data_IF_106371860819
#
_entry.id   IF_106371860819
#
_cell.length_a   1.000
_cell.length_b   1.000
_cell.length_c   1.000
_cell.angle_alpha   90.00
_cell.angle_beta   90.00
_cell.angle_gamma   90.00
#
_symmetry.space_group_name_H-M   'P 1'
#
loop_
_entity.id
_entity.type
_entity.pdbx_description
1 polymer ?
#
# COMPACT_ATOMS: atom_id res chain seq x y z
N UNK A 1 -27.90 56.07 -21.58
CA UNK A 1 -28.03 54.89 -22.80
C UNK A 1 -26.59 54.23 -23.02
N UNK A 2 -25.71 53.53 -22.72
CA UNK A 2 -24.44 53.17 -22.66
C UNK A 2 -25.02 51.61 -22.14
N UNK A 3 -24.09 50.97 -23.82
CA UNK A 3 -24.62 49.50 -23.83
C UNK A 3 -23.20 48.39 -23.60
N UNK A 4 -24.20 47.33 -22.86
CA UNK A 4 -23.38 46.33 -22.33
C UNK A 4 -22.94 45.37 -23.71
N UNK A 5 -21.73 44.81 -23.63
CA UNK A 5 -21.87 43.51 -23.69
C UNK A 5 -21.02 42.86 -22.57
N UNK A 6 -21.22 42.34 -21.50
CA UNK A 6 -21.71 40.46 -22.20
C UNK A 6 -20.93 40.14 -22.68
N UNK A 7 -19.51 39.44 -22.10
CA UNK A 7 -18.67 38.11 -22.39
C UNK A 7 -17.44 37.86 -21.31
N UNK A 8 -17.66 38.13 -19.72
CA UNK A 8 -16.85 37.14 -19.46
C UNK A 8 -17.40 35.72 -19.09
N UNK A 9 -16.26 35.33 -20.50
CA UNK A 9 -16.47 33.59 -20.69
C UNK A 9 -15.93 33.21 -19.23
N UNK A 10 -16.93 32.49 -19.06
CA UNK A 10 -16.49 31.03 -18.20
C UNK A 10 -15.48 30.31 -18.82
N UNK A 11 -14.54 30.53 -18.39
CA UNK A 11 -13.52 29.82 -18.37
C UNK A 11 -13.50 28.87 -17.02
N UNK A 12 -14.65 28.16 -16.85
CA UNK A 12 -14.99 27.30 -16.30
C UNK A 12 -13.47 26.25 -17.08
N UNK A 13 -12.12 26.06 -15.78
CA UNK A 13 -11.65 25.02 -15.87
C UNK A 13 -12.31 23.98 -15.84
N UNK A 14 -12.40 23.61 -16.99
CA UNK A 14 -12.79 21.53 -17.06
C UNK A 14 -11.87 21.33 -16.45
N UNK A 15 -12.31 20.50 -15.19
CA UNK A 15 -11.70 19.63 -14.17
C UNK A 15 -10.88 18.71 -15.34
N UNK A 16 -9.36 18.81 -15.39
CA UNK A 16 -8.56 18.15 -15.89
C UNK A 16 -8.39 16.92 -15.47
N UNK A 17 -9.36 15.82 -15.38
CA UNK A 17 -9.28 14.86 -14.26
C UNK A 17 -8.12 14.18 -14.98
N UNK A 18 -7.22 13.67 -14.15
CA UNK A 18 -6.24 12.70 -14.60
C UNK A 18 -7.15 11.54 -14.89
N UNK A 19 -7.07 11.08 -16.18
CA UNK A 19 -7.36 9.57 -16.50
C UNK A 19 -6.37 8.97 -16.26
N UNK A 20 -6.51 7.78 -15.06
CA UNK A 20 -5.93 6.39 -15.25
C UNK A 20 -4.59 6.31 -16.57
N UNK A 21 -3.02 6.59 -16.63
CA UNK A 21 -2.81 6.65 -17.78
C UNK A 21 -3.20 5.32 -18.31
N UNK A 22 -3.33 5.42 -19.93
CA UNK A 22 -3.92 4.46 -20.84
C UNK A 22 -3.13 3.37 -20.41
N UNK A 23 -3.47 1.70 -19.87
CA UNK A 23 -2.94 0.86 -19.36
C UNK A 23 -2.74 0.54 -18.12
N UNK A 24 -2.93 1.88 -17.41
CA UNK A 24 -2.62 1.50 -15.55
C UNK A 24 -3.90 0.39 -15.35
N UNK A 25 -5.08 0.97 -15.71
CA UNK A 25 -6.77 0.55 -15.25
C UNK A 25 -6.18 -1.35 -15.69
N UNK A 26 -6.14 -1.92 -16.92
CA UNK A 26 -6.06 -2.44 -17.39
C UNK A 26 -5.31 -3.64 -17.35
N UNK A 27 -3.79 -2.96 -16.68
CA UNK A 27 -2.84 -3.91 -15.96
C UNK A 27 -3.16 -4.09 -14.88
N UNK A 28 -3.81 -3.89 -13.47
CA UNK A 28 -4.14 -3.68 -12.54
C UNK A 28 -5.07 -5.45 -12.68
N UNK A 29 -6.36 -4.56 -13.38
CA UNK A 29 -7.43 -5.72 -13.94
C UNK A 29 -6.51 -7.18 -14.37
N UNK A 30 -5.89 -7.10 -15.22
CA UNK A 30 -5.11 -8.41 -15.53
C UNK A 30 -4.54 -9.25 -14.71
N UNK A 31 -3.96 -8.23 -13.44
CA UNK A 31 -3.10 -8.98 -12.53
C UNK A 31 -3.48 -9.75 -11.71
N UNK A 32 -4.89 -9.04 -10.94
CA UNK A 32 -5.95 -9.43 -10.30
C UNK A 32 -6.54 -10.69 -11.04
N UNK A 33 -6.99 -10.31 -12.01
CA UNK A 33 -7.83 -11.69 -12.77
C UNK A 33 -6.56 -13.28 -12.88
N UNK A 34 -5.71 -12.73 -13.48
CA UNK A 34 -4.24 -13.89 -13.08
C UNK A 34 -3.47 -14.15 -11.99
N UNK A 35 -3.92 -13.48 -10.82
CA UNK A 35 -3.91 -14.19 -9.63
C UNK A 35 -4.98 -14.86 -8.84
N UNK A 36 -6.12 -14.37 -9.20
CA UNK A 36 -7.39 -15.26 -9.10
C UNK A 36 -7.54 -16.39 -9.36
N UNK A 37 -7.34 -16.62 -10.43
CA UNK A 37 -6.87 -17.54 -11.99
C UNK A 37 -5.73 -18.66 -11.16
N UNK A 38 -4.67 -18.22 -10.34
CA UNK A 38 -3.78 -18.88 -10.17
C UNK A 38 -3.45 -19.56 -9.14
N UNK A 39 -3.76 -21.07 -9.30
CA UNK A 39 -3.60 -22.34 -8.36
C UNK A 39 -2.36 -22.49 -7.57
N UNK A 40 -2.57 -21.67 -6.29
CA UNK A 40 -1.22 -21.49 -5.18
C UNK A 40 -0.66 -22.99 -4.48
N UNK A 41 -1.80 -23.87 -4.69
CA UNK A 41 -1.88 -25.03 -4.10
C UNK A 41 -1.20 -26.14 -4.79
N UNK A 42 -1.01 -25.79 -6.51
CA UNK A 42 -0.30 -26.88 -7.40
C UNK A 42 0.68 -27.49 -7.03
N UNK A 43 0.81 -28.65 -6.50
CA UNK A 43 2.72 -29.21 -6.56
C UNK A 43 3.69 -28.95 -7.24
N UNK A 44 3.66 -28.15 -8.50
CA UNK A 44 4.57 -28.00 -9.16
C UNK A 44 5.11 -26.57 -9.00
N UNK A 45 4.25 -25.68 -8.10
CA UNK A 45 4.47 -24.04 -7.78
C UNK A 45 5.65 -24.55 -6.55
N UNK A 46 6.71 -24.07 -6.48
CA UNK A 46 7.64 -23.80 -5.22
C UNK A 46 7.28 -22.65 -4.42
N UNK A 47 7.87 -23.32 -3.11
CA UNK A 47 7.69 -22.20 -2.22
C UNK A 47 9.41 -22.17 -1.42
N UNK A 48 9.36 -20.73 -0.98
CA UNK A 48 10.23 -20.32 -0.25
C UNK A 48 10.38 -19.33 0.47
N UNK A 49 10.89 -18.64 1.66
CA UNK A 49 10.58 -17.42 2.48
C UNK A 49 11.37 -16.42 1.74
N UNK A 50 10.75 -15.25 2.25
CA UNK A 50 11.53 -14.37 1.46
C UNK A 50 12.11 -13.44 3.15
N UNK A 51 13.26 -13.63 3.00
CA UNK A 51 14.75 -12.96 4.05
C UNK A 51 14.81 -13.79 5.30
N UNK A 52 14.34 -15.18 5.75
CA UNK A 52 14.54 -15.98 6.63
C UNK A 52 13.77 -15.78 8.08
N UNK A 53 12.52 -15.21 7.55
CA UNK A 53 11.38 -14.18 8.34
C UNK A 53 12.30 -13.13 8.84
N UNK A 54 11.70 -11.95 7.71
CA UNK A 54 11.66 -10.63 7.34
C UNK A 54 10.90 -10.04 8.97
N UNK A 55 11.73 -9.42 9.66
CA UNK A 55 11.14 -8.39 10.80
C UNK A 55 10.04 -9.60 11.62
N UNK A 56 9.07 -9.09 11.55
CA UNK A 56 7.95 -9.53 12.74
C UNK A 56 6.94 -10.41 12.14
N UNK A 57 6.81 -10.55 10.82
CA UNK A 57 6.13 -10.83 9.48
C UNK A 57 6.24 -12.10 8.72
N UNK A 58 5.54 -13.17 8.61
CA UNK A 58 5.81 -14.29 7.97
C UNK A 58 5.66 -14.18 5.87
N UNK A 59 6.40 -13.80 5.08
CA UNK A 59 6.11 -14.06 4.02
C UNK A 59 7.04 -15.01 3.10
N UNK A 60 5.81 -15.36 2.04
CA UNK A 60 5.76 -16.97 1.42
C UNK A 60 6.03 -16.17 0.26
N UNK A 61 7.33 -16.65 -0.88
CA UNK A 61 7.63 -16.13 -2.14
C UNK A 61 7.08 -17.92 -2.89
N UNK A 62 6.17 -17.27 -3.53
CA UNK A 62 5.25 -18.61 -4.84
C UNK A 62 6.18 -18.20 -6.23
N UNK A 63 6.62 -19.67 -6.14
CA UNK A 63 7.33 -19.83 -7.63
C UNK A 63 6.38 -20.38 -8.68
N UNK A 64 6.07 -20.04 -9.47
CA UNK A 64 5.66 -20.74 -10.89
C UNK A 64 6.33 -22.36 -11.29
N UNK A 65 6.10 -22.85 -12.23
CA UNK A 65 6.79 -23.96 -12.61
C UNK A 65 8.21 -23.87 -13.46
N UNK A 66 7.86 -22.49 -13.97
CA UNK A 66 9.46 -21.69 -14.83
C UNK A 66 10.26 -21.61 -13.58
N UNK A 67 10.04 -21.67 -12.27
CA UNK A 67 11.02 -21.21 -11.22
C UNK A 67 11.32 -19.60 -11.12
N UNK A 68 10.40 -19.07 -12.12
CA UNK A 68 9.65 -17.15 -11.26
C UNK A 68 9.16 -17.17 -10.32
N UNK A 69 9.60 -15.87 -9.53
CA UNK A 69 8.60 -15.59 -8.38
C UNK A 69 7.02 -15.14 -9.40
N UNK A 70 5.88 -15.92 -8.78
CA UNK A 70 4.81 -14.83 -9.26
C UNK A 70 4.45 -13.95 -7.76
N UNK A 71 4.09 -14.28 -7.08
CA UNK A 71 3.82 -13.51 -5.90
C UNK A 71 5.00 -13.96 -4.48
N UNK A 72 4.16 -13.09 -3.64
CA UNK A 72 4.08 -13.32 -2.12
C UNK A 72 2.54 -13.82 -1.63
N UNK A 73 2.79 -14.60 -0.59
CA UNK A 73 1.87 -14.88 -0.04
C UNK A 73 1.95 -14.64 1.90
N UNK A 74 1.11 -13.90 2.37
CA UNK A 74 1.33 -13.69 3.20
C UNK A 74 0.55 -14.17 4.28
N UNK A 75 0.33 -14.50 4.97
CA UNK A 75 -0.60 -15.69 6.26
C UNK A 75 -0.88 -14.02 7.66
N UNK A 76 -1.91 -14.69 8.24
CA UNK A 76 -1.81 -13.60 9.48
C UNK A 76 -0.74 -14.29 10.50
N UNK A 77 -0.04 -12.98 10.76
CA UNK A 77 1.29 -13.61 11.52
C UNK A 77 1.96 -12.24 11.99
N UNK A 78 2.72 -12.40 13.43
CA UNK A 78 3.20 -11.43 14.13
C UNK A 78 2.40 -10.45 14.00
N UNK A 79 2.76 -8.97 13.37
CA UNK A 79 2.46 -8.18 13.14
C UNK A 79 1.82 -7.52 11.55
N UNK A 80 1.29 -9.03 10.75
CA UNK A 80 0.91 -8.90 10.03
C UNK A 80 -0.88 -8.99 9.74
N UNK A 81 -1.85 -8.75 9.84
CA UNK A 81 -3.06 -8.90 9.17
C UNK A 81 -3.35 -9.36 7.75
N UNK A 82 -3.53 -10.35 7.24
CA UNK A 82 -3.89 -10.74 5.51
C UNK A 82 -5.16 -9.55 4.97
N UNK A 83 -6.12 -9.76 5.79
CA UNK A 83 -7.00 -8.74 5.72
C UNK A 83 -6.94 -7.26 5.37
N UNK A 84 -6.03 -6.95 6.04
CA UNK A 84 -5.64 -6.04 5.94
C UNK A 84 -4.79 -5.34 4.97
N UNK A 85 -4.25 -6.43 3.82
CA UNK A 85 -3.44 -6.01 3.00
C UNK A 85 -4.34 -6.20 1.66
N UNK A 86 -5.44 -7.35 1.81
CA UNK A 86 -6.52 -7.19 1.01
C UNK A 86 -7.66 -5.51 1.06
N UNK A 87 -7.78 -5.42 1.84
CA UNK A 87 -9.06 -4.11 2.37
C UNK A 87 -7.63 -3.20 1.26
N UNK A 88 -6.95 -2.64 2.49
CA UNK A 88 -5.54 -1.96 1.73
C UNK A 88 -5.97 -1.65 -0.28
N UNK A 89 -5.64 -3.29 -0.76
CA UNK A 89 -5.59 -3.41 -2.32
C UNK A 89 -7.13 -3.19 -2.73
N UNK A 90 -8.01 -3.09 -2.07
CA UNK A 90 -9.67 -2.91 -2.73
C UNK A 90 -10.02 -1.33 -2.74
N UNK A 91 -9.47 -0.67 -1.18
CA UNK A 91 -9.74 0.49 -1.42
C UNK A 91 -9.00 1.36 -2.15
N UNK A 92 -7.48 0.58 -2.52
CA UNK A 92 -6.80 1.66 -3.30
C UNK A 92 -7.89 1.67 -5.06
N UNK A 93 -8.49 0.19 -5.54
CA UNK A 93 -8.85 0.12 -6.57
C UNK A 93 -10.32 0.50 -6.67
N UNK A 94 -11.07 1.12 -5.39
CA UNK A 94 -12.81 1.85 -4.97
C UNK A 94 -12.12 3.22 -5.31
N UNK A 95 -11.13 3.81 -4.76
CA UNK A 95 -10.90 5.13 -4.65
C UNK A 95 -9.94 5.18 -5.83
N UNK A 96 -9.86 4.61 -7.32
CA UNK A 96 -9.02 4.30 -8.01
C UNK A 96 -7.57 5.12 -8.02
N UNK A 97 -6.96 4.60 -7.04
CA UNK A 97 -5.66 5.30 -6.89
C UNK A 97 -4.40 3.96 -7.46
N UNK A 98 -3.88 4.19 -7.82
CA UNK A 98 -2.60 3.43 -8.83
C UNK A 98 -1.40 3.09 -7.73
N UNK A 99 -1.79 2.92 -6.30
CA UNK A 99 -0.78 3.26 -5.65
C UNK A 99 -0.37 1.98 -5.07
N UNK A 100 -1.34 0.87 -4.79
CA UNK A 100 -1.46 -0.92 -4.47
C UNK A 100 -0.80 -1.80 -5.01
N UNK A 101 -0.15 -2.83 -4.87
CA UNK A 101 -0.14 -3.89 -5.94
C UNK A 101 -1.54 -4.51 -5.62
N UNK A 102 -1.56 -5.58 -7.09
CA UNK A 102 -2.50 -6.42 -7.20
C UNK A 102 -2.37 -7.86 -5.77
N UNK A 103 -3.76 -7.83 -5.29
CA UNK A 103 -3.66 -8.56 -3.96
C UNK A 103 -4.93 -9.45 -3.88
N UNK A 104 -5.10 -10.62 -3.70
CA UNK A 104 -6.08 -11.40 -3.71
C UNK A 104 -6.20 -12.27 -2.49
N UNK A 105 -7.01 -12.54 -2.29
CA UNK A 105 -7.55 -13.69 -1.09
C UNK A 105 -7.14 -15.10 -1.59
N UNK A 106 -6.54 -16.03 -0.90
CA UNK A 106 -5.99 -16.96 -1.53
C UNK A 106 -5.71 -17.71 0.26
N UNK A 107 -6.08 -19.80 -0.03
CA UNK A 107 -6.02 -20.70 0.86
C UNK A 107 -4.97 -21.55 0.62
N UNK A 108 -4.32 -21.61 1.23
CA UNK A 108 -3.28 -23.29 1.52
C UNK A 108 -4.08 -23.97 2.43
N UNK A 109 -3.86 -25.22 1.50
CA UNK A 109 -4.31 -26.20 1.69
C UNK A 109 -3.53 -27.37 2.84
N UNK A 110 -3.94 -28.59 3.07
CA UNK A 110 -2.93 -29.31 3.81
C UNK A 110 -1.64 -29.64 3.41
N UNK A 111 -1.48 -30.53 2.22
CA UNK A 111 -0.32 -30.68 1.24
C UNK A 111 0.76 -29.04 1.16
N UNK A 112 -0.16 -28.12 0.99
CA UNK A 112 0.74 -27.28 1.08
C UNK A 112 1.26 -26.14 1.80
N UNK A 113 0.61 -26.35 2.97
CA UNK A 113 0.70 -26.09 4.71
C UNK A 113 2.05 -27.03 5.11
N UNK A 114 1.88 -28.63 4.68
CA UNK A 114 3.33 -29.46 4.99
C UNK A 114 4.56 -28.81 3.98
N UNK A 115 4.63 -28.12 2.87
CA UNK A 115 5.52 -27.77 2.15
C UNK A 115 5.99 -26.78 2.77
N UNK A 116 5.19 -26.02 3.70
CA UNK A 116 5.35 -24.79 4.28
C UNK A 116 6.23 -25.07 5.99
N UNK A 117 5.31 -26.14 6.48
CA UNK A 117 6.07 -26.19 7.87
C UNK A 117 7.53 -26.61 7.80
N UNK A 118 7.72 -27.85 6.55
CA UNK A 118 9.24 -28.00 6.13
C UNK A 118 10.10 -27.11 6.10
N UNK A 119 9.78 -26.18 5.29
CA UNK A 119 10.23 -24.17 5.03
C UNK A 119 10.36 -23.66 6.60
N UNK A 120 9.78 -23.56 7.79
CA UNK A 120 9.88 -23.26 8.75
C UNK A 120 11.15 -24.03 9.66
N UNK A 121 10.88 -25.32 9.36
CA UNK A 121 12.16 -26.34 9.86
C UNK A 121 13.48 -25.89 9.43
N UNK A 122 13.47 -25.50 8.81
CA UNK A 122 15.18 -25.56 7.77
C UNK A 122 15.55 -23.82 8.01
N UNK A 123 14.94 -23.08 8.75
CA UNK A 123 15.38 -21.65 8.46
C UNK A 123 15.83 -21.73 9.88
N UNK A 124 17.66 -21.07 9.15
CA UNK A 124 18.66 -20.83 9.81
C UNK A 124 18.96 -19.39 10.55
N UNK A 125 18.80 -19.30 11.71
CA UNK A 125 19.27 -17.74 12.09
C UNK A 125 20.70 -17.36 12.40
N UNK A 126 21.12 -16.61 11.93
CA UNK A 126 22.93 -16.08 11.88
C UNK A 126 22.61 -15.21 13.04
N UNK A 127 23.92 -15.53 13.60
CA UNK A 127 24.48 -14.82 14.85
C UNK A 127 23.27 -15.58 15.86
N UNK A 128 23.25 -16.45 16.14
CA UNK A 128 22.66 -17.49 17.37
C UNK A 128 23.59 -17.77 18.56
N UNK A 129 25.17 -17.55 18.14
CA UNK A 129 26.13 -17.43 19.13
C UNK A 129 26.89 -16.23 19.57
N UNK A 130 26.06 -14.92 19.04
CA UNK A 130 26.53 -13.68 19.31
C UNK A 130 25.83 -13.10 20.67
N UNK A 131 25.93 -13.09 21.76
CA UNK A 131 25.28 -12.62 22.78
C UNK A 131 24.70 -11.05 22.39
N UNK A 132 25.05 -10.33 21.39
CA UNK A 132 24.34 -9.40 20.45
C UNK A 132 23.32 -9.57 20.39
N UNK A 133 23.11 -10.51 19.27
CA UNK A 133 21.92 -10.75 18.53
C UNK A 133 21.12 -11.90 19.48
N UNK A 134 21.62 -12.38 20.76
CA UNK A 134 20.70 -13.38 21.31
C UNK A 134 19.07 -12.80 21.18
N UNK A 135 18.52 -11.78 21.82
CA UNK A 135 17.85 -11.36 22.22
C UNK A 135 16.49 -11.31 20.96
N UNK A 136 17.48 -10.93 19.43
CA UNK A 136 16.56 -11.11 17.90
C UNK A 136 16.45 -12.05 17.40
N UNK A 137 17.90 -13.19 17.87
CA UNK A 137 17.27 -14.83 17.79
C UNK A 137 15.92 -15.79 18.66
N UNK A 138 16.05 -15.08 19.68
CA UNK A 138 15.01 -15.87 20.97
C UNK A 138 13.72 -14.75 20.16
N UNK A 139 13.34 -13.63 19.38
CA UNK A 139 12.27 -13.14 19.17
C UNK A 139 11.78 -14.31 17.97
N UNK A 140 13.07 -14.55 16.77
CA UNK A 140 12.66 -14.92 15.94
C UNK A 140 11.96 -16.10 15.71
N UNK A 141 13.03 -17.13 16.67
CA UNK A 141 12.44 -18.69 17.15
C UNK A 141 11.06 -18.60 17.54
N UNK A 142 10.81 -18.07 18.50
CA UNK A 142 9.63 -17.62 19.19
C UNK A 142 8.37 -17.57 18.05
N UNK A 143 8.87 -16.49 17.35
CA UNK A 143 7.68 -16.49 16.36
C UNK A 143 7.69 -18.08 14.56
N UNK A 144 8.93 -18.40 14.88
CA UNK A 144 8.99 -19.42 14.38
C UNK A 144 8.27 -20.99 14.74
N UNK A 145 8.12 -20.89 16.07
CA UNK A 145 7.36 -21.54 16.55
C UNK A 145 5.99 -21.00 16.41
N UNK A 146 5.69 -20.20 16.75
CA UNK A 146 4.25 -19.85 16.80
C UNK A 146 3.54 -20.03 15.58
N UNK A 147 4.23 -19.88 14.42
CA UNK A 147 3.67 -20.10 13.12
C UNK A 147 3.97 -21.42 12.30
N UNK A 148 4.94 -22.73 13.55
CA UNK A 148 4.47 -24.08 13.25
C UNK A 148 3.43 -24.64 13.95
N UNK A 149 2.88 -24.02 15.02
CA UNK A 149 1.87 -24.45 16.12
C UNK A 149 0.70 -23.99 15.27
N UNK A 150 0.63 -22.88 14.56
CA UNK A 150 -0.41 -22.59 14.14
C UNK A 150 -0.62 -23.17 12.51
N UNK A 151 0.19 -24.01 11.79
CA UNK A 151 -0.09 -24.62 10.30
C UNK A 151 -0.23 -26.18 11.18
N UNK A 152 0.08 -26.68 12.06
CA UNK A 152 -0.14 -28.14 12.98
C UNK A 152 -1.60 -27.67 13.33
N UNK A 153 -2.01 -27.11 13.61
CA UNK A 153 -3.76 -27.35 14.19
C UNK A 153 -4.68 -26.93 13.55
N UNK A 154 -4.00 -26.65 11.67
CA UNK A 154 -4.66 -26.00 10.93
C UNK A 154 -4.88 -27.01 9.64
N UNK A 155 -6.08 -27.12 8.53
CA UNK A 155 -6.04 -27.85 7.13
C UNK A 155 -5.98 -26.85 6.45
N UNK A 156 -6.31 -25.62 7.04
CA UNK A 156 -6.25 -24.76 5.67
C UNK A 156 -5.30 -23.53 6.29
N UNK A 157 -5.15 -22.69 5.29
CA UNK A 157 -4.88 -21.19 5.70
C UNK A 157 -4.74 -20.39 4.78
N UNK A 158 -5.96 -19.47 5.37
CA UNK A 158 -6.14 -18.04 4.54
C UNK A 158 -4.81 -17.39 4.50
N UNK A 159 -4.80 -16.31 3.24
CA UNK A 159 -3.79 -15.47 3.70
C UNK A 159 -4.33 -14.67 2.08
N UNK A 160 -2.95 -13.01 1.91
CA UNK A 160 -3.15 -12.28 1.00
C UNK A 160 -1.93 -13.20 -0.08
N UNK A 161 -2.73 -13.07 -1.25
CA UNK A 161 -1.66 -13.18 -2.65
C UNK A 161 -1.41 -12.29 -3.42
N UNK A 162 -0.25 -11.61 -3.40
CA UNK A 162 0.13 -10.22 -3.42
C UNK A 162 1.09 -10.68 -5.11
N UNK A 163 0.94 -10.40 -5.99
CA UNK A 163 2.02 -10.08 -7.33
C UNK A 163 3.20 -10.13 -7.14
N UNK A 164 4.22 -10.64 -7.60
CA UNK A 164 5.70 -10.27 -7.39
C UNK A 164 5.64 -9.24 -8.43
N UNK A 165 6.36 -7.85 -8.27
CA UNK A 165 6.84 -6.76 -8.88
C UNK A 165 7.96 -6.95 -9.34
N UNK A 166 8.67 -6.89 -10.52
CA UNK A 166 10.14 -6.92 -10.87
C UNK A 166 10.24 -5.77 -11.45
N UNK A 167 11.28 -5.04 -10.71
CA UNK A 167 11.81 -4.87 -9.72
C UNK A 167 11.73 -3.23 -9.09
N UNK A 168 11.25 -4.05 -7.60
CA UNK A 168 10.45 -2.49 -6.82
C UNK A 168 11.15 -2.61 -5.36
N UNK A 169 12.31 -1.35 -5.15
CA UNK A 169 12.98 -0.98 -3.78
C UNK A 169 13.47 0.59 -3.70
N UNK A 170 12.48 1.08 -3.01
CA UNK A 170 12.66 1.62 -1.86
C UNK A 170 13.11 3.50 -2.21
N UNK A 171 11.92 4.12 -2.68
CA UNK A 171 11.79 5.86 -2.65
C UNK A 171 12.58 6.40 -1.00
N UNK A 172 14.19 6.21 -0.95
CA UNK A 172 14.77 6.99 0.00
C UNK A 172 14.36 8.54 0.30
N UNK A 173 13.00 8.63 0.67
CA UNK A 173 12.86 10.26 0.85
C UNK A 173 11.56 10.52 1.30
N UNK A 174 10.42 9.16 0.98
CA UNK A 174 9.32 8.69 1.63
C UNK A 174 9.23 8.41 3.03
N UNK A 175 10.24 7.64 2.52
CA UNK A 175 9.91 5.92 3.80
C UNK A 175 9.80 6.47 4.89
N UNK A 176 10.81 7.58 5.63
CA UNK A 176 10.15 8.64 7.09
C UNK A 176 9.38 9.90 6.85
N UNK A 177 8.76 10.16 8.42
CA UNK A 177 8.36 11.25 8.29
C UNK A 177 9.31 12.28 8.27
N UNK A 178 10.78 12.40 9.16
CA UNK A 178 11.28 13.38 8.83
C UNK A 178 11.94 13.53 7.27
N UNK A 179 12.14 12.41 6.31
CA UNK A 179 12.73 12.89 4.82
C UNK A 179 11.15 13.17 4.23
N UNK A 180 10.41 13.08 4.73
CA UNK A 180 8.88 13.37 4.03
C UNK A 180 9.05 14.86 4.41
N UNK A 181 9.33 15.53 5.17
CA UNK A 181 9.50 17.17 5.67
C UNK A 181 10.35 17.49 4.71
N UNK A 182 11.57 17.28 4.30
CA UNK A 182 12.49 17.95 4.04
C UNK A 182 11.83 17.44 2.19
N UNK A 183 11.29 16.84 2.02
CA UNK A 183 10.94 16.68 0.59
C UNK A 183 10.51 17.68 -0.24
N UNK A 184 10.83 17.97 -1.48
CA UNK A 184 9.99 19.25 -1.88
C UNK A 184 8.58 18.97 -2.01
N UNK A 185 8.02 17.89 -2.30
CA UNK A 185 6.65 17.56 -2.27
C UNK A 185 5.97 17.97 -0.72
N UNK A 186 6.63 18.35 -0.12
CA UNK A 186 6.11 18.64 1.47
C UNK A 186 5.70 20.03 1.46
N UNK A 187 6.02 20.91 0.79
CA UNK A 187 5.26 22.06 0.46
C UNK A 187 4.10 22.35 -0.08
N UNK A 188 4.05 21.71 -0.71
CA UNK A 188 2.48 21.06 -1.55
C UNK A 188 1.38 20.84 -0.82
N UNK A 189 1.85 20.15 0.68
CA UNK A 189 0.33 19.44 1.24
C UNK A 189 -0.15 20.78 2.01
N UNK A 190 0.45 21.68 2.02
CA UNK A 190 -0.17 23.45 2.61
C UNK A 190 0.10 24.44 2.06
N UNK A 191 0.46 24.55 1.06
CA UNK A 191 0.26 25.84 0.18
C UNK A 191 -0.58 26.72 -0.49
N UNK A 192 -1.33 27.90 -0.12
CA UNK A 192 -1.85 28.35 -0.32
C UNK A 192 -1.70 28.65 -1.88
N UNK A 193 -2.38 28.02 -3.05
CA UNK A 193 -2.29 27.92 -4.45
C UNK A 193 -2.15 26.96 -5.22
N UNK A 194 -2.35 26.78 -6.69
CA UNK A 194 -2.40 25.31 -6.95
C UNK A 194 -0.92 25.12 -7.25
N UNK A 195 -0.98 23.80 -6.89
CA UNK A 195 0.47 23.55 -7.25
C UNK A 195 0.98 23.85 -8.80
N UNK A 196 2.30 24.29 -9.15
CA UNK A 196 2.62 24.12 -10.43
C UNK A 196 2.37 22.64 -10.99
N UNK A 197 1.41 22.00 -11.29
CA UNK A 197 1.09 21.40 -11.36
C UNK A 197 2.02 20.30 -12.55
N UNK A 198 2.14 20.83 -13.67
CA UNK A 198 3.36 20.41 -14.64
C UNK A 198 4.31 20.39 -14.20
N UNK A 199 4.54 21.11 -13.30
CA UNK A 199 6.72 20.55 -12.70
C UNK A 199 6.77 19.47 -12.75
N UNK A 200 7.67 19.00 -13.62
CA UNK A 200 8.47 17.33 -13.29
C UNK A 200 9.22 17.23 -12.02
N UNK A 201 9.00 16.36 -11.21
CA UNK A 201 10.02 16.31 -10.26
C UNK A 201 10.53 14.57 -10.46
N UNK A 202 12.14 15.08 -10.48
CA UNK A 202 12.88 13.77 -10.45
C UNK A 202 12.65 12.79 -9.12
N UNK A 203 12.35 11.75 -9.57
CA UNK A 203 12.09 10.33 -8.54
C UNK A 203 13.37 9.95 -8.35
N UNK A 204 13.93 9.49 -7.24
CA UNK A 204 15.39 8.66 -7.32
C UNK A 204 15.18 7.64 -6.13
N UNK A 205 16.03 6.06 -6.58
CA UNK A 205 16.06 5.25 -5.95
C UNK A 205 16.86 3.87 -5.58
N UNK A 206 17.71 3.74 -4.84
CA UNK A 206 18.62 3.35 -3.96
C UNK A 206 17.99 1.43 -3.98
N UNK A 207 18.90 0.39 -4.91
CA UNK A 207 19.04 -0.86 -3.56
C UNK A 207 19.81 -2.22 -4.29
N UNK A 208 19.85 -2.65 -3.41
CA UNK A 208 20.77 -4.02 -3.30
C UNK A 208 19.91 -5.20 -3.08
N UNK A 209 18.36 -5.31 -3.03
CA UNK A 209 17.70 -6.24 -2.22
C UNK A 209 17.31 -7.24 -3.23
N UNK A 210 17.34 -7.01 -4.62
CA UNK A 210 16.86 -7.26 -6.09
C UNK A 210 17.52 -6.82 -7.45
N UNK A 211 17.41 -7.54 -8.13
CA UNK A 211 18.16 -7.65 -9.65
C UNK A 211 17.43 -6.87 -10.39
N UNK A 212 17.68 -5.88 -11.24
CA UNK A 212 19.40 -5.69 -11.09
C UNK A 212 19.56 -4.48 -9.83
N UNK A 213 20.50 -4.45 -9.36
CA UNK A 213 21.43 -4.33 -8.21
C UNK A 213 21.58 -2.66 -8.97
N UNK A 214 21.04 -1.46 -8.22
CA UNK A 214 21.80 -0.18 -8.94
C UNK A 214 21.13 1.01 -8.38
N UNK A 215 21.11 1.90 -9.09
CA UNK A 215 19.89 3.03 -8.46
C UNK A 215 19.26 3.70 -9.90
N UNK A 216 17.99 4.12 -9.79
CA UNK A 216 16.85 4.00 -10.58
C UNK A 216 16.08 5.74 -10.55
N UNK A 217 15.99 5.97 -11.52
CA UNK A 217 15.28 7.61 -11.70
C UNK A 217 14.55 7.89 -12.55
N UNK A 218 13.41 8.42 -12.28
CA UNK A 218 12.04 8.62 -13.16
C UNK A 218 11.65 10.13 -13.02
N UNK A 219 10.48 10.42 -13.60
CA UNK A 219 10.19 11.92 -13.60
C UNK A 219 8.30 11.52 -13.31
N UNK A 220 8.02 12.30 -12.30
CA UNK A 220 6.62 12.35 -12.10
C UNK A 220 6.01 13.95 -12.08
N UNK A 221 4.91 14.30 -12.45
CA UNK A 221 4.56 15.66 -12.36
C UNK A 221 4.38 15.87 -10.68
N UNK A 222 4.18 16.82 -9.95
CA UNK A 222 4.18 17.17 -8.59
C UNK A 222 2.76 16.86 -8.37
N UNK A 223 1.75 17.42 -9.26
CA UNK A 223 0.27 16.69 -8.93
C UNK A 223 -0.01 15.70 -9.12
N UNK A 224 0.50 14.62 -9.91
CA UNK A 224 0.40 13.39 -10.15
C UNK A 224 0.93 12.58 -8.34
N UNK A 225 2.39 12.96 -8.60
CA UNK A 225 2.88 12.82 -7.16
C UNK A 225 2.37 12.88 -5.16
N UNK A 226 1.71 14.46 -5.80
CA UNK A 226 0.44 14.52 -4.38
C UNK A 226 -0.40 13.88 -4.23
N UNK A 227 -1.20 13.37 -5.43
CA UNK A 227 -2.39 12.67 -5.83
C UNK A 227 -1.95 11.58 -5.12
N UNK A 228 -1.29 10.76 -5.59
CA UNK A 228 -0.49 9.11 -5.08
C UNK A 228 -0.18 9.11 -3.64
N UNK A 229 0.46 9.83 -2.84
CA UNK A 229 1.25 10.02 -1.42
C UNK A 229 -0.01 10.83 -0.43
N UNK A 230 -1.09 11.38 -1.13
CA UNK A 230 -2.49 11.52 -0.38
C UNK A 230 -3.12 10.62 0.04
N UNK A 231 -3.37 9.59 -1.72
CA UNK A 231 -3.66 8.54 -1.49
C UNK A 231 -3.53 7.55 -0.68
N UNK A 232 -2.34 7.21 -0.68
CA UNK A 232 -1.93 6.51 0.45
C UNK A 232 -2.02 6.65 1.67
N UNK A 233 -1.86 7.99 2.19
CA UNK A 233 -1.88 8.13 3.48
C UNK A 233 -3.91 8.10 4.21
N UNK A 234 -4.47 8.41 3.06
CA UNK A 234 -6.45 8.20 2.87
C UNK A 234 -6.37 6.74 3.35
N UNK A 235 -5.60 5.61 2.46
CA UNK A 235 -5.91 4.14 2.82
C UNK A 235 -5.39 3.70 4.39
N UNK A 236 -4.23 4.48 4.53
CA UNK A 236 -3.57 4.17 5.89
C UNK A 236 -4.76 4.47 7.12
N UNK A 237 -5.15 5.56 6.77
CA UNK A 237 -5.91 6.38 7.99
C UNK A 237 -6.78 5.42 8.32
N UNK A 238 -7.85 5.19 6.79
CA UNK A 238 -8.81 4.42 6.68
C UNK A 238 -8.96 2.57 7.19
N UNK A 239 -7.64 2.08 7.21
CA UNK A 239 -7.30 0.93 8.07
C UNK A 239 -6.51 1.44 9.15
N UNK A 240 -6.28 2.40 9.54
CA UNK A 240 -5.06 2.27 10.73
C UNK A 240 -3.83 1.80 10.78
N UNK A 241 -3.28 1.78 9.33
CA UNK A 241 -2.01 1.31 9.60
C UNK A 241 -0.98 2.80 9.61
N UNK A 242 -0.01 2.04 10.48
CA UNK A 242 0.77 3.22 11.50
C UNK A 242 2.22 3.15 10.80
N UNK A 243 2.65 1.93 9.82
CA UNK A 243 3.96 1.44 9.66
C UNK A 243 4.40 1.90 8.14
N UNK A 244 3.60 2.83 7.60
CA UNK A 244 3.88 3.08 6.71
C UNK A 244 5.37 3.74 6.66
N UNK A 245 5.78 4.61 7.73
CA UNK A 245 6.79 5.70 7.73
C UNK A 245 8.13 4.55 8.27
N UNK A 246 8.36 3.45 8.56
CA UNK A 246 9.04 2.40 9.21
C UNK A 246 9.95 2.20 8.17
N UNK A 247 10.41 3.16 7.03
CA UNK A 247 11.62 3.07 5.99
C UNK A 247 11.99 1.97 5.13
N UNK A 248 10.54 1.34 4.72
CA UNK A 248 10.49 -0.17 4.16
C UNK A 248 9.16 0.28 2.81
N UNK A 249 8.07 1.16 3.17
CA UNK A 249 6.76 0.72 3.01
C UNK A 249 6.51 1.74 1.02
N UNK A 250 7.46 2.45 0.92
CA UNK A 250 6.71 3.24 -0.14
C UNK A 250 7.98 3.08 -1.35
N UNK A 251 7.38 3.05 -2.36
CA UNK A 251 8.29 2.63 -3.47
C UNK A 251 7.73 3.16 -4.62
N UNK A 252 8.69 3.07 -5.40
CA UNK A 252 8.98 3.62 -7.03
C UNK A 252 8.66 2.46 -7.46
N UNK A 253 7.49 2.43 -9.01
CA UNK A 253 7.23 1.54 -9.77
C UNK A 253 6.68 1.78 -10.88
N UNK A 254 7.21 1.27 -12.06
CA UNK A 254 6.76 1.21 -13.19
C UNK A 254 5.84 -0.09 -13.80
N UNK A 255 5.17 0.10 -14.68
CA UNK A 255 4.07 -0.91 -15.40
C UNK A 255 4.87 -1.39 -16.25
N UNK A 256 5.97 -0.36 -17.32
CA UNK A 256 6.63 -0.49 -18.27
C UNK A 256 7.68 -1.39 -17.79
N UNK A 257 7.83 -2.65 -18.65
CA UNK A 257 9.06 -3.34 -17.82
C UNK A 257 10.32 -2.40 -19.26
N UNK A 258 10.22 -1.66 -20.00
CA UNK A 258 11.69 -0.69 -20.96
C UNK A 258 12.33 -0.07 -19.44
N UNK A 259 13.02 -1.43 -18.97
CA UNK A 259 13.84 -0.17 -18.34
C UNK A 259 15.41 -0.08 -18.70
N UNK A 260 15.70 1.22 -18.61
CA UNK A 260 16.93 0.99 -19.92
C UNK A 260 18.06 1.98 -18.84
N UNK A 261 19.47 1.36 -18.69
CA UNK A 261 20.46 2.00 -17.73
C UNK A 261 20.83 2.89 -18.96
N UNK A 262 21.28 4.27 -18.46
CA UNK A 262 22.15 5.40 -18.86
C UNK A 262 23.12 5.68 -18.71
N UNK A 263 23.97 6.39 -19.17
CA UNK A 263 25.08 6.97 -19.12
C UNK A 263 25.86 7.07 -17.71
N UNK A 264 25.01 7.49 -17.11
CA UNK A 264 25.29 7.74 -15.43
C UNK A 264 25.19 6.36 -14.66
N UNK A 265 24.92 5.17 -15.26
CA UNK A 265 24.91 4.12 -15.05
C UNK A 265 23.04 3.75 -14.42
N UNK A 266 22.35 4.90 -14.23
CA UNK A 266 20.91 5.11 -13.64
C UNK A 266 19.90 4.02 -14.51
N UNK A 267 18.89 3.43 -13.77
CA UNK A 267 18.30 2.35 -14.17
C UNK A 267 16.96 3.53 -14.44
N UNK A 268 16.22 3.99 -15.65
CA UNK A 268 15.06 4.98 -16.21
C UNK A 268 14.17 3.94 -16.22
N UNK A 269 13.07 4.91 -15.07
CA UNK A 269 11.69 3.94 -14.93
C UNK A 269 11.16 4.84 -16.09
N UNK A 270 10.41 4.34 -16.90
CA UNK A 270 9.26 5.22 -17.66
C UNK A 270 7.92 5.29 -16.84
N UNK A 271 7.27 6.44 -16.67
CA UNK A 271 6.36 6.79 -16.11
C UNK A 271 6.16 5.96 -14.39
N UNK A 272 7.02 6.70 -13.74
CA UNK A 272 7.15 6.03 -12.35
C UNK A 272 5.75 6.68 -11.77
N UNK A 273 5.29 5.63 -10.36
CA UNK A 273 4.45 6.21 -9.67
C UNK A 273 4.98 5.40 -8.33
N UNK A 274 3.95 5.87 -7.42
CA UNK A 274 4.12 5.22 -6.06
C UNK A 274 3.67 4.12 -5.87
N UNK A 275 4.22 3.10 -5.11
CA UNK A 275 3.58 1.75 -4.22
C UNK A 275 3.68 1.81 -3.15
N UNK A 276 3.04 1.50 -2.57
CA UNK A 276 1.85 1.52 -0.86
C UNK A 276 2.63 0.12 -0.43
N UNK A 277 3.90 -0.53 -0.34
CA UNK A 277 3.92 -2.16 0.45
C UNK A 277 3.70 -2.36 1.60
N UNK A 278 3.54 -3.42 2.13
CA UNK A 278 3.26 -4.05 3.51
C UNK A 278 2.23 -3.68 4.23
N UNK A 279 0.71 -3.55 3.97
CA UNK A 279 -0.18 -3.38 4.69
C UNK A 279 -0.66 -3.40 5.43
N UNK A 280 0.24 -4.62 6.22
CA UNK A 280 -0.41 -5.88 6.35
C UNK A 280 -0.90 -5.38 8.56
N UNK A 281 0.04 -4.38 8.82
CA UNK A 281 -0.36 -3.79 10.18
C UNK A 281 -1.42 -2.83 9.97
N UNK A 282 -2.01 -2.63 9.07
CA UNK A 282 -3.86 -2.22 9.35
C UNK A 282 -4.21 -2.75 10.21
N UNK A 283 -5.68 -1.86 11.06
CA UNK A 283 -5.99 -2.70 12.00
C UNK A 283 -5.60 -3.08 13.40
N UNK A 284 -4.46 -3.13 13.49
CA UNK A 284 -3.61 -3.39 15.00
C UNK A 284 -3.18 -1.88 15.49
N UNK A 285 -3.43 -1.21 14.97
CA UNK A 285 -2.86 0.31 15.32
C UNK A 285 -4.46 1.04 16.33
N UNK A 286 -3.81 1.56 17.10
CA UNK A 286 -5.00 1.98 17.44
C UNK A 286 -5.66 3.65 16.53
N UNK A 287 -6.67 3.97 16.75
CA UNK A 287 -7.52 4.70 15.88
C UNK A 287 -7.28 6.07 15.83
N UNK A 288 -6.15 6.63 16.13
CA UNK A 288 -5.78 7.83 16.35
C UNK A 288 -4.39 8.04 15.18
N UNK A 289 -3.75 7.18 15.49
CA UNK A 289 -2.01 7.27 14.92
C UNK A 289 -2.42 7.97 13.14
N UNK A 290 -2.31 7.26 12.37
CA UNK A 290 -2.50 7.26 11.13
C UNK A 290 -3.32 8.51 10.80
N UNK A 291 -4.36 8.74 11.50
CA UNK A 291 -5.37 10.25 10.94
C UNK A 291 -4.16 11.42 11.55
N UNK A 292 -3.48 11.42 12.63
CA UNK A 292 -2.51 12.17 13.15
C UNK A 292 -1.58 12.48 12.39
N UNK A 293 -0.93 11.41 11.79
CA UNK A 293 0.24 11.93 10.09
C UNK A 293 -0.42 12.91 9.27
N UNK A 294 -1.48 12.58 8.95
CA UNK A 294 -2.57 13.64 8.24
C UNK A 294 -2.44 15.07 8.68
N UNK A 295 -3.24 14.85 9.98
CA UNK A 295 -4.02 16.27 10.70
C UNK A 295 -2.80 17.10 11.58
N UNK A 296 -1.90 16.11 12.02
CA UNK A 296 -1.00 16.55 13.43
C UNK A 296 0.24 17.06 12.21
N UNK A 297 1.15 15.94 11.94
CA UNK A 297 2.33 15.52 11.17
C UNK A 297 2.54 16.78 9.81
N UNK A 298 1.61 16.00 9.35
CA UNK A 298 2.13 16.87 7.77
C UNK A 298 1.32 17.75 7.91
N UNK A 299 -0.12 18.01 8.59
CA UNK A 299 -0.85 18.78 8.29
C UNK A 299 -1.60 19.31 7.09
N UNK A 300 -1.88 17.97 6.63
CA UNK A 300 -2.44 18.44 5.06
C UNK A 300 -3.55 19.28 5.26
N UNK A 301 -3.51 20.27 4.15
CA UNK A 301 -5.08 21.32 4.24
C UNK A 301 -5.05 21.12 2.44
N UNK A 302 -4.73 20.44 2.07
CA UNK A 302 -4.90 20.17 0.58
C UNK A 302 -5.26 18.43 0.00
N UNK A 303 -6.10 18.77 -1.05
CA UNK A 303 -7.28 16.43 -1.27
C UNK A 303 -7.40 16.99 -2.69
N UNK A 304 -6.95 15.95 -3.33
CA UNK A 304 -7.63 15.86 -4.72
C UNK A 304 -9.41 15.70 -4.60
N UNK A 305 -9.82 16.32 -5.46
CA UNK A 305 -10.91 16.58 -5.18
C UNK A 305 -11.82 14.96 -5.44
N UNK A 306 -11.42 14.05 -6.83
CA UNK A 306 -11.71 12.91 -6.97
C UNK A 306 -11.95 12.14 -5.43
N UNK A 307 -10.82 12.22 -4.61
CA UNK A 307 -9.97 10.88 -3.66
C UNK A 307 -12.03 12.03 -2.39
N UNK A 308 -12.51 13.03 -2.33
CA UNK A 308 -12.80 13.30 -1.44
C UNK A 308 -14.34 12.70 -2.05
N UNK A 309 -14.50 12.91 -3.36
CA UNK A 309 -15.94 12.60 -3.78
C UNK A 309 -15.77 11.00 -3.09
N UNK A 310 -14.79 10.20 -3.61
CA UNK A 310 -14.96 8.70 -3.61
C UNK A 310 -15.17 8.20 -1.97
N UNK A 311 -14.57 9.46 -1.45
CA UNK A 311 -14.72 9.32 0.27
C UNK A 311 -16.36 9.24 0.62
N UNK A 312 -17.13 9.96 -0.07
CA UNK A 312 -18.30 10.42 0.33
C UNK A 312 -18.84 9.22 -0.43
N UNK A 313 -18.76 8.89 -1.85
CA UNK A 313 -19.29 7.50 -1.90
C UNK A 313 -19.35 6.61 -1.20
N UNK A 314 -18.07 6.06 -0.35
CA UNK A 314 -18.00 5.09 0.73
C UNK A 314 -18.79 5.16 1.87
N UNK A 315 -18.81 6.28 2.25
CA UNK A 315 -19.61 6.79 3.27
C UNK A 315 -21.13 6.43 2.93
N UNK A 316 -21.97 6.90 1.59
CA UNK A 316 -22.93 7.01 1.60
C UNK A 316 -23.55 5.31 1.13
N UNK A 317 -22.61 4.63 0.65
CA UNK A 317 -23.21 3.03 0.49
C UNK A 317 -22.50 2.48 2.15
N UNK A 318 -21.99 2.79 2.75
CA UNK A 318 -22.11 2.26 4.27
C UNK A 318 -23.14 2.57 4.84
N UNK A 319 -23.58 3.76 4.82
CA UNK A 319 -24.88 3.90 5.48
C UNK A 319 -26.55 3.19 4.89
N UNK A 320 -26.06 2.61 3.41
CA UNK A 320 -26.83 2.26 2.87
C UNK A 320 -26.86 0.47 3.22
N UNK A 321 -26.03 0.08 2.90
CA UNK A 321 -25.81 -1.82 3.23
C UNK A 321 -24.08 -1.57 3.40
N UNK A 322 -24.00 -0.91 4.74
CA UNK A 322 -22.68 -1.25 5.50
C UNK A 322 -22.15 -2.94 5.05
N UNK A 323 -22.64 -4.30 6.05
CA UNK A 323 -21.70 -5.48 5.33
C UNK A 323 -22.02 -5.74 3.94
N UNK A 324 -22.69 -5.37 2.98
CA UNK A 324 -21.96 -5.41 1.51
C UNK A 324 -20.36 -4.51 1.17
N UNK A 325 -21.10 -3.33 1.67
CA UNK A 325 -19.43 -2.71 1.86
C UNK A 325 -17.91 -3.39 2.50
N UNK A 326 -18.16 -3.83 3.36
CA UNK A 326 -17.53 -4.14 4.21
C UNK A 326 -16.73 -5.81 3.73
N UNK A 327 -17.54 -6.28 3.29
CA UNK A 327 -17.79 -7.87 2.04
C UNK A 327 -17.07 -7.36 0.75
N UNK A 328 -17.24 -6.51 0.02
CA UNK A 328 -16.46 -6.03 -1.11
C UNK A 328 -15.09 -5.47 -0.92
N UNK A 329 -15.05 -5.00 0.47
CA UNK A 329 -13.69 -4.25 0.88
C UNK A 329 -12.73 -5.17 1.38
N UNK A 330 -13.29 -7.39 1.50
CA UNK A 330 -12.20 -7.42 2.68
C UNK A 330 -11.80 -7.37 3.91
N UNK A 331 -13.20 -6.83 4.54
CA UNK A 331 -12.78 -6.02 6.12
C UNK A 331 -13.73 -7.09 7.11
N UNK A 332 -13.46 -7.59 7.93
CA UNK A 332 -14.10 -8.57 8.81
C UNK A 332 -14.82 -8.04 9.52
N UNK A 333 -16.25 -8.00 10.11
CA UNK A 333 -16.93 -7.36 11.45
C UNK A 333 -15.76 -7.13 12.26
N UNK A 334 -15.20 -8.38 12.91
CA UNK A 334 -14.75 -8.45 14.33
C UNK A 334 -13.63 -9.62 13.66
N UNK A 335 -12.71 -9.43 14.43
CA UNK A 335 -11.13 -10.36 14.50
C UNK A 335 -10.64 -10.29 15.31
N UNK A 336 -9.90 -11.26 15.99
CA UNK A 336 -8.86 -12.56 16.80
C UNK A 336 -7.43 -12.48 16.14
N UNK A 337 -6.60 -12.02 17.05
CA UNK A 337 -5.34 -12.26 16.25
C UNK A 337 -4.37 -11.62 18.22
N UNK A 338 -3.31 -12.88 18.14
CA UNK A 338 -2.59 -12.60 19.18
C UNK A 338 -3.54 -12.58 20.75
N UNK A 339 -4.32 -13.24 20.51
CA UNK A 339 -5.30 -13.21 22.06
C UNK A 339 -6.56 -12.30 22.06
N UNK A 340 -5.98 -11.19 21.28
CA UNK A 340 -6.32 -9.44 21.09
C UNK A 340 -7.99 -9.66 20.23
N UNK A 341 -9.01 -9.18 20.97
CA UNK A 341 -9.85 -8.54 19.91
C UNK A 341 -9.72 -7.42 19.39
N UNK A 342 -10.53 -7.04 17.53
CA UNK A 342 -10.29 -6.08 17.02
C UNK A 342 -11.61 -6.20 16.50
N UNK A 343 -11.98 -4.72 15.95
CA UNK A 343 -12.85 -4.74 15.37
C UNK A 343 -13.12 -3.78 14.47
N UNK A 344 -12.58 -4.53 12.90
CA UNK A 344 -11.95 -3.88 11.79
C UNK A 344 -13.47 -2.60 11.31
N UNK A 345 -14.42 -3.64 11.04
CA UNK A 345 -15.33 -2.89 10.67
C UNK A 345 -15.57 -1.59 11.30
N UNK A 346 -15.98 -1.40 12.69
CA UNK A 346 -15.83 -0.34 13.73
C UNK A 346 -14.51 0.55 13.04
N UNK A 347 -13.40 0.07 13.45
CA UNK A 347 -12.46 1.24 12.93
C UNK A 347 -12.77 1.78 12.10
N UNK A 348 -12.93 1.19 10.64
CA UNK A 348 -13.13 1.29 9.58
C UNK A 348 -13.91 2.59 9.13
N UNK A 349 -15.21 2.35 9.60
CA UNK A 349 -16.96 3.37 9.68
C UNK A 349 -16.08 4.33 11.09
N UNK A 350 -15.66 4.48 11.31
CA UNK A 350 -15.55 5.49 12.63
C UNK A 350 -14.20 5.95 11.60
N UNK A 351 -12.92 5.84 10.95
CA UNK A 351 -11.98 6.87 10.35
C UNK A 351 -12.42 7.22 9.24
N UNK A 352 -13.45 6.76 8.90
CA UNK A 352 -13.96 7.28 7.33
C UNK A 352 -14.71 8.48 7.97
N UNK A 353 -15.57 8.84 8.73
CA UNK A 353 -16.58 9.82 9.91
C UNK A 353 -15.09 11.05 10.03
N UNK A 354 -14.10 10.68 10.88
CA UNK A 354 -12.99 11.27 10.98
C UNK A 354 -12.25 11.58 9.68
N UNK A 355 -12.22 10.80 8.76
CA UNK A 355 -11.45 11.96 7.78
C UNK A 355 -11.91 12.31 6.83
N UNK A 356 -13.34 11.85 6.53
CA UNK A 356 -14.59 12.86 6.16
C UNK A 356 -14.89 14.61 7.16
N UNK A 357 -14.57 14.71 8.33
CA UNK A 357 -14.84 15.16 8.54
C UNK A 357 -13.59 16.42 9.05
N UNK A 358 -12.09 16.05 9.00
CA UNK A 358 -10.89 16.87 8.82
C UNK A 358 -10.77 17.23 7.20
N UNK A 359 -11.41 16.76 6.32
CA UNK A 359 -11.24 17.14 4.92
C UNK A 359 -12.52 18.51 4.97
N UNK A 360 -13.63 18.32 5.18
CA UNK A 360 -14.93 19.20 5.40
C UNK A 360 -14.49 20.65 6.41
N UNK A 361 -13.49 20.05 7.22
CA UNK A 361 -13.18 21.54 8.21
C UNK A 361 -11.72 22.11 7.44
N UNK A 362 -11.00 21.43 6.72
CA UNK A 362 -10.18 22.19 5.87
C UNK A 362 -11.04 23.05 4.68
N UNK A 363 -11.97 22.01 4.17
CA UNK A 363 -12.50 23.36 3.30
C UNK A 363 -13.36 24.50 3.56
N UNK A 364 -13.58 24.22 4.63
CA UNK A 364 -14.29 25.25 5.28
C UNK A 364 -13.24 26.42 5.92
N UNK A 365 -12.46 26.35 6.21
CA UNK A 365 -11.35 26.80 6.58
C UNK A 365 -10.46 27.82 5.62
N UNK A 366 -10.14 26.66 4.17
CA UNK A 366 -9.29 27.46 3.05
C UNK A 366 -10.47 27.36 1.94
N UNK A 367 -11.43 27.11 1.88
CA UNK A 367 -12.70 27.35 0.30
C UNK A 367 -12.70 26.68 -0.48
N UNK A 368 -12.54 26.73 -1.74
CA UNK A 368 -11.86 26.25 -2.65
C UNK A 368 -10.50 26.17 -2.89
N UNK A 369 -9.72 26.27 -2.02
CA UNK A 369 -8.26 26.36 -2.15
C UNK A 369 -7.88 24.29 -1.51
N UNK A 370 -9.17 24.11 -0.91
CA UNK A 370 -8.71 23.16 -0.07
C UNK A 370 -8.37 21.89 -1.35
N UNK A 371 -9.08 22.03 -2.57
CA UNK A 371 -9.13 20.84 -3.10
C UNK A 371 -7.90 21.57 -4.80
N UNK A 372 -7.56 20.99 -5.13
CA UNK A 372 -7.08 20.88 -6.92
C UNK A 372 -7.73 19.67 -7.70
#
# INVERSE_FOLDING_TARGET
>A
MKVLPALFALLLAAPCRPQPREGEAAYFESEEKFLSGFDINDPENGFSLLGGLEGSSMILKVKGPSGRTIGVFKPTSGNTLYEAEIAAYRLCRRLRLPVCAPTVEKTLDSASLDRFSILLEEVEFEGKDDPKFAAHFRMKERFRQAMMDRVSERTTMPGAFKTWIEPLILYQGLGDLASVKKHELYEYLFHDGPPDGGRPIELRQCTTLYKPEGCYRGELRVRELLDQFIGMLIVDALIADNDRFAGGNVHLFSIDARIAEDEDGWHRLPAPSLLMLDNGAGFLGSRTQALDVIRKDLKITRFPRRIFDGLQALKAQAEKDLPGLLAALGIPEDARHAGKHYAPARMFTSNLEALLGYIRGVEKKHGGAAFY
#
